data_IF_602108964027
#
_entry.id   IF_602108964027
#
_cell.length_a   1.000
_cell.length_b   1.000
_cell.length_c   1.000
_cell.angle_alpha   90.00
_cell.angle_beta   90.00
_cell.angle_gamma   90.00
#
_symmetry.space_group_name_H-M   'P 1'
#
loop_
_entity.id
_entity.type
_entity.pdbx_description
1 polymer ?
#
# COMPACT_ATOMS: atom_id res chain seq x y z
N UNK A 1 -48.25 -26.35 -38.85
CA UNK A 1 -47.60 -26.00 -40.40
C UNK A 1 -46.37 -24.70 -40.50
N UNK A 2 -45.62 -24.74 -41.09
CA UNK A 2 -44.48 -23.97 -41.36
C UNK A 2 -44.54 -23.05 -42.49
N UNK A 3 -44.85 -21.58 -42.34
CA UNK A 3 -44.37 -20.83 -43.22
C UNK A 3 -43.37 -19.68 -42.75
N UNK A 4 -42.09 -19.66 -43.65
CA UNK A 4 -40.92 -19.12 -43.38
C UNK A 4 -41.05 -17.65 -43.98
N UNK A 5 -40.30 -16.74 -43.20
CA UNK A 5 -39.36 -15.96 -43.29
C UNK A 5 -39.96 -14.66 -44.54
N UNK A 6 -39.67 -13.14 -44.03
CA UNK A 6 -39.38 -12.75 -45.19
C UNK A 6 -38.88 -11.39 -44.59
N UNK A 7 -37.41 -11.19 -44.16
CA UNK A 7 -36.86 -10.14 -44.08
C UNK A 7 -37.03 -8.75 -44.77
N UNK A 8 -37.36 -7.46 -44.25
CA UNK A 8 -37.10 -6.16 -44.77
C UNK A 8 -36.87 -5.31 -43.55
N UNK A 9 -35.14 -5.11 -44.07
CA UNK A 9 -34.25 -4.34 -43.54
C UNK A 9 -34.68 -2.61 -43.96
N UNK A 10 -34.63 -1.88 -43.60
CA UNK A 10 -35.04 -0.36 -43.74
C UNK A 10 -34.68 0.34 -42.76
N UNK A 11 -33.52 1.23 -42.25
CA UNK A 11 -32.85 2.57 -42.58
C UNK A 11 -32.95 3.11 -40.64
N UNK A 12 -32.10 3.02 -39.88
CA UNK A 12 -31.20 4.41 -40.12
C UNK A 12 -31.78 5.53 -39.46
N UNK A 13 -32.22 5.63 -38.03
CA UNK A 13 -32.25 6.83 -37.27
C UNK A 13 -30.85 7.01 -36.30
N UNK A 14 -30.32 7.81 -36.63
CA UNK A 14 -28.71 7.96 -36.36
C UNK A 14 -29.34 8.75 -34.82
N UNK A 15 -29.65 8.65 -33.57
CA UNK A 15 -29.84 9.02 -32.55
C UNK A 15 -28.18 9.54 -32.42
N UNK A 16 -27.45 10.02 -32.22
CA UNK A 16 -26.10 10.78 -31.63
C UNK A 16 -26.31 10.78 -30.15
N UNK A 17 -26.97 9.96 -29.26
CA UNK A 17 -26.24 10.53 -27.88
C UNK A 17 -25.14 10.42 -28.10
N UNK A 18 -24.43 11.50 -28.11
CA UNK A 18 -23.19 11.80 -28.11
C UNK A 18 -22.74 11.30 -26.73
N UNK A 19 -22.49 9.91 -26.26
CA UNK A 19 -21.68 8.85 -24.81
C UNK A 19 -20.84 9.91 -24.54
N UNK A 20 -21.01 11.00 -23.71
CA UNK A 20 -19.29 11.47 -22.96
C UNK A 20 -18.91 10.22 -22.40
N UNK A 21 -18.34 9.14 -22.91
CA UNK A 21 -17.60 8.33 -22.12
C UNK A 21 -16.78 8.83 -21.40
N UNK A 22 -16.75 9.52 -20.28
CA UNK A 22 -15.29 9.76 -19.33
C UNK A 22 -15.03 8.59 -19.48
N UNK A 23 -13.92 8.42 -20.39
CA UNK A 23 -12.81 7.11 -20.24
C UNK A 23 -12.38 7.38 -18.60
N UNK A 24 -12.99 6.72 -18.03
CA UNK A 24 -12.55 5.99 -16.18
C UNK A 24 -11.37 5.56 -17.00
N UNK A 25 -10.15 6.28 -16.93
CA UNK A 25 -9.16 5.51 -16.92
C UNK A 25 -8.94 4.21 -16.04
N UNK A 26 -8.96 3.15 -16.32
CA UNK A 26 -8.88 2.16 -15.64
C UNK A 26 -7.41 2.54 -14.82
N UNK A 27 -6.80 3.27 -14.16
CA UNK A 27 -6.08 3.32 -13.24
C UNK A 27 -5.60 1.83 -12.82
N UNK A 28 -4.53 1.57 -13.23
CA UNK A 28 -4.12 -0.11 -12.93
C UNK A 28 -4.13 0.17 -10.95
N UNK A 29 -5.28 -0.46 -10.58
CA UNK A 29 -5.25 -0.82 -9.26
C UNK A 29 -4.14 -0.95 -8.60
N UNK A 30 -3.85 -0.12 -7.62
CA UNK A 30 -2.25 -0.44 -7.27
C UNK A 30 -2.38 -1.56 -6.60
N UNK A 31 -1.50 -2.13 -6.86
CA UNK A 31 -1.16 -3.59 -5.83
C UNK A 31 -0.92 -3.42 -4.88
N UNK A 32 -1.80 -3.42 -3.93
CA UNK A 32 -1.65 -3.36 -2.10
C UNK A 32 -0.73 -4.03 -1.53
N UNK A 33 -0.01 -3.81 -0.78
CA UNK A 33 1.32 -4.65 -0.25
C UNK A 33 0.57 -5.73 1.09
N UNK A 34 0.82 -7.08 0.78
CA UNK A 34 0.10 -8.06 1.21
C UNK A 34 1.21 -8.68 2.54
N UNK A 35 2.25 -8.25 2.78
CA UNK A 35 2.86 -8.77 3.60
C UNK A 35 3.73 -7.47 4.46
N UNK A 36 4.03 -7.51 6.11
CA UNK A 36 4.61 -6.92 6.83
C UNK A 36 5.86 -6.64 6.06
N UNK A 37 6.57 -7.35 5.53
CA UNK A 37 7.84 -6.80 4.61
C UNK A 37 7.48 -5.26 3.70
N UNK A 38 6.84 -5.80 3.00
CA UNK A 38 6.07 -5.10 1.88
C UNK A 38 5.41 -3.82 2.44
N UNK A 39 4.65 -4.00 3.52
CA UNK A 39 4.51 -2.69 3.82
C UNK A 39 5.23 -1.26 4.31
N UNK A 40 6.30 -2.41 5.25
CA UNK A 40 7.70 -1.61 5.47
C UNK A 40 8.07 -1.28 4.56
N UNK A 41 8.28 -1.86 3.17
CA UNK A 41 9.00 -0.89 2.23
C UNK A 41 8.20 0.06 1.89
N UNK A 42 6.83 0.08 1.30
CA UNK A 42 6.06 1.13 1.01
C UNK A 42 6.08 2.16 2.12
N UNK A 43 6.47 1.84 3.50
CA UNK A 43 6.26 3.08 4.41
C UNK A 43 7.40 3.74 4.49
N UNK A 44 8.45 3.47 4.18
CA UNK A 44 9.79 4.03 4.12
C UNK A 44 10.14 4.29 2.53
N UNK A 45 9.45 4.52 1.47
CA UNK A 45 9.83 4.85 -0.12
C UNK A 45 8.95 6.24 -0.01
N UNK A 46 9.57 7.20 0.23
CA UNK A 46 9.01 8.32 0.39
C UNK A 46 8.01 8.55 -1.38
N UNK A 47 8.44 7.70 -2.63
CA UNK A 47 8.50 7.70 -3.64
C UNK A 47 6.56 7.29 -3.77
N UNK A 48 6.21 6.55 -2.71
CA UNK A 48 4.87 6.10 -2.83
C UNK A 48 4.02 5.66 -1.41
N UNK A 49 4.86 6.08 -0.07
CA UNK A 49 4.60 6.52 1.33
C UNK A 49 3.27 6.38 1.27
N UNK A 50 2.51 7.93 0.21
CA UNK A 50 1.38 8.37 0.72
C UNK A 50 0.03 7.36 0.35
N UNK A 51 0.30 6.64 -0.51
CA UNK A 51 -0.55 6.02 -0.91
C UNK A 51 -1.94 5.36 -0.15
N UNK A 52 -1.58 5.10 1.33
CA UNK A 52 -2.86 4.47 2.22
C UNK A 52 -3.48 5.91 3.05
N UNK A 53 -3.16 6.75 2.20
CA UNK A 53 -3.89 8.27 2.48
C UNK A 53 -4.82 8.81 1.35
N UNK A 54 -4.75 8.13 0.55
CA UNK A 54 -5.02 8.50 -0.62
C UNK A 54 -6.12 8.39 -0.82
N UNK A 55 -6.23 6.48 -0.97
CA UNK A 55 -7.71 5.66 -0.84
C UNK A 55 -7.81 5.49 0.52
N UNK A 56 -9.32 5.24 0.72
CA UNK A 56 -9.82 4.59 1.96
C UNK A 56 -9.90 3.22 1.83
N UNK A 57 -9.70 2.74 0.79
CA UNK A 57 -9.42 0.98 0.71
C UNK A 57 -7.41 0.58 0.93
N UNK A 58 -6.87 1.46 0.33
CA UNK A 58 -5.71 1.58 0.30
C UNK A 58 -5.47 1.46 2.19
N UNK A 59 -5.97 2.73 2.36
CA UNK A 59 -6.44 2.93 4.41
C UNK A 59 -6.29 1.84 5.29
N UNK A 60 -7.70 1.18 4.98
CA UNK A 60 -8.07 0.11 5.47
C UNK A 60 -6.97 -1.54 5.44
N UNK A 61 -6.55 -1.54 4.01
CA UNK A 61 -5.44 -2.37 4.27
C UNK A 61 -4.04 -1.92 5.03
N UNK A 62 -3.62 -0.90 4.93
CA UNK A 62 -2.44 -0.18 6.17
C UNK A 62 -3.28 -0.26 6.90
N UNK A 63 -4.06 0.23 7.81
CA UNK A 63 -4.50 -0.13 9.10
C UNK A 63 -4.46 -1.55 9.67
N UNK A 64 -5.36 -2.34 8.53
CA UNK A 64 -4.87 -3.21 9.33
C UNK A 64 -3.16 -4.04 9.65
N UNK A 65 -2.71 -3.89 8.78
CA UNK A 65 -1.12 -4.04 8.29
C UNK A 65 -0.33 -3.47 9.59
N UNK A 66 -0.63 -2.39 10.12
CA UNK A 66 0.30 -1.58 11.20
C UNK A 66 -0.53 -1.84 11.85
N UNK A 67 -1.12 -2.67 12.60
CA UNK A 67 -2.01 -3.13 13.98
C UNK A 67 -1.69 -4.64 14.05
N UNK A 68 -0.99 -5.16 13.11
CA UNK A 68 -0.71 -6.43 12.89
C UNK A 68 0.83 -6.82 13.89
N UNK A 69 0.87 -7.73 14.98
CA UNK A 69 2.24 -7.66 15.60
C UNK A 69 3.25 -8.38 14.82
N UNK A 70 2.92 -8.87 14.05
CA UNK A 70 3.98 -9.12 12.70
C UNK A 70 4.80 -8.23 12.02
N UNK A 71 4.15 -6.98 12.38
CA UNK A 71 4.75 -5.59 11.97
C UNK A 71 5.98 -5.62 12.27
N UNK A 72 5.75 -5.77 14.12
CA UNK A 72 6.65 -4.96 14.52
C UNK A 72 8.23 -5.74 14.83
N UNK A 73 8.36 -7.08 14.78
CA UNK A 73 9.63 -7.72 14.48
C UNK A 73 10.54 -7.15 13.38
N UNK A 74 9.58 -6.80 11.97
CA UNK A 74 10.53 -6.23 10.82
C UNK A 74 10.50 -4.93 10.90
N UNK A 75 9.63 -4.23 11.11
CA UNK A 75 10.16 -2.65 11.37
C UNK A 75 11.40 -2.65 12.38
N UNK A 76 11.75 -3.61 13.58
CA UNK A 76 12.79 -3.01 14.34
C UNK A 76 13.57 -3.99 13.49
N UNK A 77 13.68 -4.83 12.52
CA UNK A 77 14.85 -5.52 12.08
C UNK A 77 15.26 -4.80 10.72
N UNK A 78 14.08 -4.15 10.35
CA UNK A 78 14.17 -2.47 9.11
C UNK A 78 15.33 -1.68 9.61
N UNK A 79 14.57 -0.94 10.61
CA UNK A 79 15.80 0.09 11.34
C UNK A 79 17.19 -0.20 11.54
N UNK A 80 17.17 -1.67 11.58
CA UNK A 80 18.86 -2.14 11.96
C UNK A 80 19.43 -2.18 10.89
N UNK A 81 18.76 -2.55 9.68
CA UNK A 81 19.36 -2.59 8.06
C UNK A 81 19.79 -1.09 7.18
N UNK A 82 21.04 -1.49 7.24
CA UNK A 82 21.77 -0.12 6.22
C UNK A 82 20.96 0.43 4.87
N UNK A 83 20.80 -0.80 4.51
CA UNK A 83 20.08 -0.81 2.71
C UNK A 83 18.52 -0.38 3.13
N UNK A 84 18.13 -0.53 3.94
CA UNK A 84 16.83 -0.25 4.01
C UNK A 84 16.65 2.07 4.12
N UNK A 85 17.37 2.08 5.49
CA UNK A 85 18.00 3.72 5.44
C UNK A 85 18.45 4.07 4.12
N UNK A 86 19.64 3.43 3.89
CA UNK A 86 20.15 4.20 2.21
C UNK A 86 18.81 4.33 0.94
N UNK A 87 18.21 3.03 0.91
CA UNK A 87 16.80 3.42 0.36
C UNK A 87 15.86 4.23 0.32
N UNK A 88 15.56 4.51 1.51
CA UNK A 88 14.89 5.21 2.41
C UNK A 88 15.34 7.28 2.33
N UNK A 89 16.30 7.25 2.41
CA UNK A 89 17.47 8.53 1.73
C UNK A 89 17.44 8.79 0.43
N UNK A 90 17.55 7.92 -0.70
CA UNK A 90 17.55 8.14 -1.95
C UNK A 90 15.95 8.10 -2.56
N UNK A 91 15.09 7.33 -1.76
CA UNK A 91 13.16 7.52 -2.44
C UNK A 91 13.38 9.14 -2.01
N UNK A 92 13.88 9.43 -0.61
CA UNK A 92 12.70 10.90 -0.09
C UNK A 92 13.53 12.13 -0.94
N UNK A 93 14.57 12.02 -1.86
CA UNK A 93 15.02 12.86 -2.45
C UNK A 93 15.06 13.21 -4.16
N UNK A 94 14.67 11.65 -4.20
CA UNK A 94 13.69 11.75 -5.60
C UNK A 94 13.11 12.29 -6.44
N UNK A 95 12.75 12.33 -7.34
CA UNK A 95 11.63 13.56 -8.18
C UNK A 95 9.95 12.99 -7.85
N UNK A 96 10.25 11.51 -7.67
CA UNK A 96 9.02 10.73 -7.31
C UNK A 96 8.81 11.08 -5.98
N UNK A 97 9.67 11.25 -5.07
CA UNK A 97 9.23 11.48 -4.02
C UNK A 97 8.11 13.06 -3.84
N UNK A 98 8.85 13.90 -4.83
CA UNK A 98 7.98 15.50 -5.00
C UNK A 98 6.51 14.90 -5.60
N UNK A 99 6.07 14.22 -6.72
CA UNK A 99 5.38 13.91 -7.38
C UNK A 99 4.73 13.27 -6.35
N UNK A 100 4.58 12.49 -5.35
CA UNK A 100 4.09 11.37 -4.51
C UNK A 100 3.34 12.85 -3.31
N UNK A 101 4.21 13.36 -2.82
CA UNK A 101 3.78 14.55 -2.38
C UNK A 101 2.72 15.69 -2.82
N UNK A 102 2.92 16.21 -4.02
CA UNK A 102 2.18 16.74 -4.84
C UNK A 102 0.54 16.31 -5.08
N UNK A 103 0.90 14.65 -5.44
CA UNK A 103 -0.63 14.02 -5.63
C UNK A 103 -1.46 14.01 -4.84
N UNK A 104 -1.28 14.87 -3.30
CA UNK A 104 -2.09 15.16 -1.97
C UNK A 104 -2.92 16.29 -2.39
N UNK A 105 -2.31 17.39 -3.29
CA UNK A 105 -3.49 18.42 -3.57
C UNK A 105 -4.89 17.89 -4.69
N UNK A 106 -4.45 16.43 -5.23
CA UNK A 106 -5.39 15.97 -6.04
C UNK A 106 -7.14 16.26 -5.76
N UNK A 107 -8.15 16.81 -6.33
CA UNK A 107 -8.89 17.03 -5.50
C UNK A 107 -10.21 15.69 -5.80
N UNK A 108 -9.42 14.50 -6.24
CA UNK A 108 -10.24 13.34 -6.18
C UNK A 108 -10.12 12.56 -5.04
N UNK A 109 -8.76 13.03 -4.21
CA UNK A 109 -8.39 12.72 -2.82
C UNK A 109 -10.24 12.40 -1.99
N UNK A 110 -10.28 14.05 -1.44
CA UNK A 110 -11.53 14.22 -0.58
C UNK A 110 -12.95 13.65 -0.93
N UNK A 111 -12.91 13.32 -2.83
CA UNK A 111 -14.37 12.73 -3.16
C UNK A 111 -14.35 10.78 -2.37
N UNK A 112 -13.07 10.40 -2.39
CA UNK A 112 -12.88 8.82 -2.43
C UNK A 112 -13.62 9.19 -1.18
N UNK A 113 -12.78 9.72 0.02
CA UNK A 113 -13.00 9.86 1.56
C UNK A 113 -14.44 10.26 2.01
N UNK A 114 -14.93 11.11 1.28
CA UNK A 114 -16.64 11.40 1.60
C UNK A 114 -17.24 10.60 0.79
N UNK A 115 -17.38 9.95 -0.29
CA UNK A 115 -17.70 8.42 -0.95
C UNK A 115 -17.24 7.47 0.36
N UNK A 116 -16.40 7.45 0.93
CA UNK A 116 -16.07 6.33 2.06
C UNK A 116 -16.89 6.63 3.22
N UNK A 117 -17.03 7.72 3.86
CA UNK A 117 -17.63 8.00 5.08
C UNK A 117 -18.80 7.86 5.14
N UNK A 118 -19.39 7.83 4.29
CA UNK A 118 -21.29 7.39 4.02
C UNK A 118 -21.42 6.10 3.73
N UNK A 119 -20.16 5.11 3.19
CA UNK A 119 -20.70 3.74 3.13
C UNK A 119 -20.33 3.56 4.55
N UNK A 120 -21.99 2.15 4.80
CA UNK A 120 -21.78 1.48 6.20
C UNK A 120 -20.47 0.59 6.46
N UNK A 121 -20.47 0.02 4.98
CA UNK A 121 -19.07 -1.07 4.62
C UNK A 121 -17.79 -0.19 5.24
N UNK A 122 -17.73 0.36 5.08
CA UNK A 122 -16.32 1.14 5.22
C UNK A 122 -15.74 1.02 7.45
N UNK A 123 -16.62 1.58 7.82
CA UNK A 123 -17.26 0.98 9.47
C UNK A 123 -17.17 -0.29 9.99
N UNK A 124 -18.10 -1.53 8.83
CA UNK A 124 -18.07 -2.85 9.62
C UNK A 124 -16.78 -2.93 9.23
N UNK A 125 -15.91 -2.86 8.33
CA UNK A 125 -14.42 -3.34 7.78
C UNK A 125 -13.70 -3.09 8.92
N UNK A 126 -13.63 -1.74 9.23
CA UNK A 126 -12.59 -0.92 10.38
C UNK A 126 -13.30 -1.65 12.00
N UNK A 127 -14.16 -2.12 12.62
CA UNK A 127 -14.91 -2.44 13.63
C UNK A 127 -14.35 -3.82 13.30
N UNK A 128 -14.66 -4.71 12.47
CA UNK A 128 -13.95 -6.02 12.25
C UNK A 128 -12.47 -6.58 12.17
N UNK A 129 -11.91 -5.47 12.11
CA UNK A 129 -10.22 -5.76 11.78
C UNK A 129 -9.66 -5.38 13.72
N UNK A 130 -10.86 -4.47 14.31
CA UNK A 130 -10.21 -4.44 15.82
C UNK A 130 -10.61 -5.47 16.63
N UNK A 131 -11.81 -6.04 16.61
CA UNK A 131 -12.68 -6.94 16.83
C UNK A 131 -12.06 -7.79 16.64
N UNK A 132 -11.02 -8.53 15.67
CA UNK A 132 -10.75 -9.74 15.63
C UNK A 132 -9.75 -10.69 16.66
N UNK A 133 -10.79 -11.81 16.92
CA UNK A 133 -10.28 -12.61 18.08
C UNK A 133 -8.78 -12.98 17.60
N UNK A 134 -8.54 -13.22 16.54
CA UNK A 134 -7.09 -13.61 16.47
C UNK A 134 -6.39 -12.84 16.17
N UNK A 135 -6.31 -11.51 15.60
CA UNK A 135 -5.67 -10.74 16.16
C UNK A 135 -5.04 -10.48 17.49
N UNK A 136 -5.98 -10.55 18.53
CA UNK A 136 -5.32 -10.62 19.90
C UNK A 136 -4.55 -11.53 20.31
N UNK A 137 -5.01 -13.01 20.06
CA UNK A 137 -4.02 -13.75 20.25
C UNK A 137 -2.85 -13.61 19.76
N UNK A 138 -2.24 -13.19 18.65
CA UNK A 138 -1.57 -13.07 17.69
C UNK A 138 -0.66 -11.69 18.39
N UNK A 139 -1.62 -11.25 19.28
CA UNK A 139 -0.68 -10.43 20.25
C UNK A 139 -0.78 -10.93 21.75
N UNK A 140 -0.98 -11.48 21.96
CA UNK A 140 -0.82 -12.75 23.24
C UNK A 140 0.42 -13.54 23.15
N UNK A 141 0.40 -13.75 21.35
CA UNK A 141 1.34 -14.94 21.17
C UNK A 141 2.67 -14.19 20.99
N UNK A 142 2.78 -12.99 20.54
CA UNK A 142 3.91 -12.11 20.35
C UNK A 142 5.37 -12.45 20.92
N UNK A 143 5.75 -12.18 22.22
CA UNK A 143 6.93 -13.08 22.49
C UNK A 143 7.17 -14.40 22.86
N UNK A 144 6.55 -15.47 21.93
CA UNK A 144 6.27 -16.71 21.49
C UNK A 144 6.76 -17.01 19.95
N UNK A 145 6.81 -15.61 19.19
CA UNK A 145 7.21 -15.49 18.17
C UNK A 145 9.29 -15.48 17.25
N UNK A 146 8.90 -16.60 16.93
CA UNK A 146 10.72 -16.86 16.90
C UNK A 146 11.36 -15.59 16.32
N UNK A 147 10.62 -14.61 15.34
CA UNK A 147 11.35 -13.52 15.11
C UNK A 147 11.70 -13.06 15.57
N UNK A 148 10.68 -12.25 16.93
CA UNK A 148 11.23 -11.50 18.18
C UNK A 148 12.87 -11.77 18.53
N UNK A 149 12.64 -13.26 19.10
CA UNK A 149 14.02 -13.73 19.23
C UNK A 149 15.35 -13.41 18.13
N UNK A 150 14.88 -14.15 16.93
CA UNK A 150 16.23 -13.50 16.03
C UNK A 150 16.38 -12.13 15.67
N UNK A 151 15.08 -11.25 16.26
CA UNK A 151 15.59 -9.97 16.30
C UNK A 151 16.34 -9.55 17.01
N UNK A 152 16.09 -9.85 18.76
CA UNK A 152 17.01 -9.65 19.68
C UNK A 152 18.63 -9.88 19.31
N UNK A 153 19.11 -11.45 18.69
CA UNK A 153 20.07 -11.98 18.37
C UNK A 153 20.70 -11.06 17.70
N UNK A 154 19.83 -10.59 16.57
CA UNK A 154 20.49 -9.71 15.35
C UNK A 154 20.92 -8.33 16.64
N UNK A 155 20.33 -7.54 17.37
CA UNK A 155 20.84 -6.47 18.05
C UNK A 155 22.02 -6.52 18.49
N UNK A 156 22.22 -7.91 19.26
CA UNK A 156 23.72 -8.11 19.91
C UNK A 156 25.00 -8.40 18.92
N UNK A 157 24.63 -8.51 17.56
CA UNK A 157 25.48 -9.40 16.58
C UNK A 157 26.73 -8.50 16.13
N UNK A 158 27.94 -8.33 16.62
CA UNK A 158 28.56 -7.11 15.70
C UNK A 158 28.94 -6.76 14.60
N UNK A 159 28.69 -7.90 13.67
CA UNK A 159 28.46 -7.82 12.06
C UNK A 159 27.57 -7.03 12.28
N UNK A 160 26.51 -6.61 12.75
CA UNK A 160 25.69 -5.26 12.37
C UNK A 160 25.74 -4.28 12.45
N UNK A 161 26.70 -3.70 13.51
CA UNK A 161 27.56 -2.56 13.47
C UNK A 161 28.36 -2.56 12.51
N UNK A 162 29.40 -3.79 12.03
CA UNK A 162 30.32 -3.52 10.53
C UNK A 162 29.57 -3.02 9.83
N UNK A 163 28.02 -3.08 9.22
CA UNK A 163 27.30 -2.89 7.90
C UNK A 163 27.49 -1.45 8.23
N UNK A 164 26.69 -0.99 9.37
CA UNK A 164 26.76 0.40 9.36
C UNK A 164 28.45 1.29 9.43
N UNK A 165 29.43 0.58 9.70
CA UNK A 165 30.62 1.46 9.58
C UNK A 165 30.93 1.08 7.77
N UNK A 166 30.49 0.34 7.06
CA UNK A 166 30.81 0.06 6.08
C UNK A 166 30.37 0.78 5.21
N UNK A 167 29.28 1.53 5.52
CA UNK A 167 27.76 2.10 4.32
C UNK A 167 28.56 3.13 3.60
N UNK A 168 29.59 4.14 3.96
CA UNK A 168 29.99 4.85 3.00
C UNK A 168 30.74 4.13 1.97
N UNK A 169 31.05 2.73 2.13
CA UNK A 169 31.83 2.33 1.37
C UNK A 169 30.61 1.68 0.10
N UNK A 170 29.83 1.25 0.39
CA UNK A 170 28.42 1.09 -0.26
C UNK A 170 28.46 1.80 -1.97
N UNK A 171 28.77 1.07 -3.07
CA UNK A 171 28.19 2.42 -3.86
C UNK A 171 26.86 2.55 -3.77
N UNK A 172 26.05 2.40 -3.57
CA UNK A 172 24.14 2.70 -3.64
C UNK A 172 24.13 4.02 -2.87
N UNK A 173 25.30 4.52 -1.85
CA UNK A 173 24.97 5.67 -1.15
C UNK A 173 25.49 6.75 -1.64
N UNK A 174 26.33 6.60 -3.16
CA UNK A 174 27.04 8.02 -3.54
C UNK A 174 25.70 8.01 -5.16
N UNK A 175 24.78 6.91 -5.39
CA UNK A 175 24.12 7.07 -6.64
C UNK A 175 22.70 7.71 -6.09
N UNK A 176 22.59 8.52 -5.86
CA UNK A 176 21.34 9.57 -5.22
C UNK A 176 20.63 9.81 -6.58
#
# INVERSE_FOLDING_TARGET
MQIKTISVALWMACATSVSVAAEVSTSAQPHLPQTPEAWLQRMTDFSQNGIAFKDPRAFMAWSNAVTEPGLYPVLVQGMMNPALSLHMINSAVSPAAVRNMASFVDPAIPVRWMSAAVDPRFYAQMATQFADPGKMMRWVMLPMDPRVAQTAAQMINPAQAMKWVMLPADPRAWNV
#
